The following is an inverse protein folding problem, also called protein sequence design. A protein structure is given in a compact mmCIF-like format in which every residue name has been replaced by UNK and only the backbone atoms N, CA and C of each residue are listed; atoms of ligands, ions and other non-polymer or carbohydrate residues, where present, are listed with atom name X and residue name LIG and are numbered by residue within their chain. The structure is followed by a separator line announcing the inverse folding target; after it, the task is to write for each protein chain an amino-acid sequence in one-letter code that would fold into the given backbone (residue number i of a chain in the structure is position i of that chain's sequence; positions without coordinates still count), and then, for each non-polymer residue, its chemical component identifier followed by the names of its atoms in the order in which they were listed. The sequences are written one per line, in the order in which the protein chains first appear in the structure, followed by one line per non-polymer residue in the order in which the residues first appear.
data_IF_815770741693
#
_entry.id   IF_815770741693
#
_cell.length_a   1.000
_cell.length_b   1.000
_cell.length_c   1.000
_cell.angle_alpha   90.00
_cell.angle_beta   90.00
_cell.angle_gamma   90.00
#
_symmetry.space_group_name_H-M   'P 1'
#
loop_
_entity.id
_entity.type
_entity.pdbx_description
1 polymer ?
#
# COMPACT_ATOMS: atom_id res chain seq x y z
N UNK A 1 -15.25 5.57 -19.84
CA UNK A 1 -15.34 4.66 -18.57
C UNK A 1 -15.31 3.31 -19.01
N UNK A 2 -14.76 2.55 -18.11
CA UNK A 2 -14.46 1.07 -18.44
C UNK A 2 -16.37 0.37 -18.20
N UNK A 3 -17.35 -0.13 -18.96
CA UNK A 3 -18.34 -0.71 -18.57
C UNK A 3 -18.39 -1.47 -17.13
N UNK A 4 -17.47 -1.95 -16.50
CA UNK A 4 -17.35 -3.16 -15.60
C UNK A 4 -17.11 -1.99 -13.90
N UNK A 5 -16.76 -1.06 -14.45
CA UNK A 5 -16.08 -0.41 -13.36
C UNK A 5 -17.23 0.90 -13.15
N UNK A 6 -18.14 1.10 -13.74
CA UNK A 6 -19.24 2.37 -13.67
C UNK A 6 -20.42 2.18 -12.46
N UNK A 7 -20.00 1.03 -12.06
CA UNK A 7 -20.58 0.84 -10.34
C UNK A 7 -19.71 1.31 -9.38
N UNK A 8 -18.52 1.50 -9.12
CA UNK A 8 -17.38 1.95 -8.58
C UNK A 8 -17.61 3.68 -8.00
N UNK A 9 -17.73 3.45 -6.50
CA UNK A 9 -18.33 5.01 -6.38
C UNK A 9 -16.77 5.55 -5.03
N UNK A 10 -15.79 4.49 -4.53
CA UNK A 10 -14.92 4.50 -3.81
C UNK A 10 -13.73 3.46 -4.05
N UNK A 11 -12.90 4.40 -4.84
CA UNK A 11 -10.94 3.79 -5.18
C UNK A 11 -10.46 3.87 -4.00
N UNK A 12 -9.72 3.09 -3.67
CA UNK A 12 -8.70 3.00 -2.81
C UNK A 12 -7.81 2.55 -3.27
N UNK A 13 -6.23 2.77 -2.82
CA UNK A 13 -4.58 2.69 -3.29
C UNK A 13 -4.06 2.47 -2.30
N UNK A 14 -3.73 1.23 -2.48
CA UNK A 14 -2.47 0.86 -1.76
C UNK A 14 -0.98 2.22 -2.02
N UNK A 15 0.01 2.60 -1.40
CA UNK A 15 0.93 3.56 -1.70
C UNK A 15 1.95 3.28 -2.05
N UNK A 16 3.25 2.20 -1.34
CA UNK A 16 4.01 1.69 -2.15
C UNK A 16 4.43 0.53 -2.75
N UNK A 17 5.06 0.94 -4.27
CA UNK A 17 4.79 0.12 -5.04
C UNK A 17 3.74 0.01 -6.32
N UNK A 18 2.91 1.17 -5.23
CA UNK A 18 1.25 1.13 -6.29
C UNK A 18 0.94 2.22 -6.94
N UNK A 19 1.10 3.61 -6.13
CA UNK A 19 1.05 5.00 -6.54
C UNK A 19 2.29 5.28 -7.06
N UNK A 20 3.46 5.02 -7.04
CA UNK A 20 4.34 5.18 -7.75
C UNK A 20 5.28 3.48 -8.02
N UNK A 21 6.14 3.73 -9.03
CA UNK A 21 6.80 2.32 -9.51
C UNK A 21 7.83 1.43 -8.51
N UNK A 22 7.55 0.05 -7.99
CA UNK A 22 8.83 -0.57 -7.69
C UNK A 22 9.83 -0.12 -8.01
N UNK A 23 9.90 0.16 -9.46
CA UNK A 23 11.70 0.16 -9.70
C UNK A 23 12.03 1.67 -9.42
N UNK A 24 11.96 2.76 -8.86
CA UNK A 24 12.24 3.60 -8.06
C UNK A 24 12.79 3.19 -6.58
N UNK A 25 13.04 2.14 -6.53
CA UNK A 25 13.80 1.97 -5.30
C UNK A 25 13.55 2.51 -4.08
N UNK A 26 12.11 2.64 -3.52
CA UNK A 26 11.87 3.89 -2.23
C UNK A 26 11.94 2.66 -1.10
N UNK A 27 11.19 1.57 -1.50
CA UNK A 27 10.75 0.48 -0.77
C UNK A 27 12.55 -0.25 0.21
N UNK A 28 12.95 -0.40 -1.12
CA UNK A 28 14.55 -0.66 -0.63
C UNK A 28 15.04 0.01 0.49
N UNK A 29 14.98 1.55 0.71
CA UNK A 29 15.73 1.93 1.83
C UNK A 29 14.83 1.93 2.88
N UNK A 30 13.82 1.91 2.80
CA UNK A 30 12.83 1.07 4.39
C UNK A 30 13.25 0.12 4.66
N UNK A 31 13.55 -0.76 3.82
CA UNK A 31 13.90 -2.31 3.93
C UNK A 31 15.18 -2.73 4.60
N UNK A 32 16.43 -1.60 4.28
CA UNK A 32 18.12 -1.29 4.75
C UNK A 32 17.77 -0.43 5.84
N UNK A 33 16.75 0.34 6.33
CA UNK A 33 16.45 1.42 7.82
C UNK A 33 15.88 0.05 8.91
N UNK A 34 14.90 -0.58 8.03
CA UNK A 34 14.21 -1.89 9.10
C UNK A 34 15.70 -2.61 9.27
N UNK A 35 16.40 -3.20 9.00
CA UNK A 35 17.65 -4.11 8.97
C UNK A 35 18.25 -3.51 10.01
N UNK A 36 19.22 -1.70 9.79
CA UNK A 36 19.82 -0.90 10.44
C UNK A 36 18.54 -1.15 12.15
N UNK A 37 18.00 -0.77 12.05
CA UNK A 37 16.72 -0.54 13.56
C UNK A 37 16.91 -1.98 14.05
N UNK A 38 17.02 -3.42 13.64
CA UNK A 38 17.00 -4.61 14.37
C UNK A 38 18.47 -5.02 14.63
N UNK A 39 19.66 -4.47 14.07
CA UNK A 39 21.26 -4.55 14.51
C UNK A 39 21.11 -3.50 15.56
N UNK A 40 20.30 -2.55 15.79
CA UNK A 40 20.80 -1.71 17.00
C UNK A 40 20.23 -2.41 18.09
N UNK A 41 18.78 -2.41 17.68
CA UNK A 41 17.83 -3.45 18.70
C UNK A 41 18.33 -4.86 19.49
N UNK A 42 18.68 -5.84 18.28
CA UNK A 42 19.26 -6.46 18.65
C UNK A 42 20.92 -6.90 19.26
N UNK A 43 21.74 -6.17 19.01
CA UNK A 43 23.03 -5.98 18.88
C UNK A 43 23.38 -6.96 17.94
N UNK A 44 23.03 -7.39 16.79
CA UNK A 44 23.57 -8.01 16.37
C UNK A 44 24.17 -7.80 14.68
N UNK A 45 24.65 -8.82 13.88
CA UNK A 45 24.89 -8.63 12.50
C UNK A 45 23.87 -8.17 11.45
N UNK A 46 24.01 -7.82 10.07
CA UNK A 46 23.35 -7.77 9.38
C UNK A 46 22.59 -9.09 8.94
N UNK A 47 23.41 -9.53 8.53
CA UNK A 47 22.56 -11.13 8.14
C UNK A 47 21.21 -11.51 9.16
N UNK A 48 22.16 -11.76 10.01
CA UNK A 48 21.09 -11.95 11.31
C UNK A 48 19.63 -10.78 11.10
N UNK A 49 20.33 -9.52 11.20
CA UNK A 49 18.74 -8.78 11.24
C UNK A 49 17.76 -8.94 10.09
N UNK A 50 18.41 -9.54 8.85
CA UNK A 50 17.66 -9.78 7.69
C UNK A 50 16.75 -10.65 7.70
N UNK A 51 17.84 -11.82 8.65
CA UNK A 51 16.76 -13.33 8.98
C UNK A 51 15.52 -12.90 9.83
N UNK A 52 16.08 -11.83 11.08
CA UNK A 52 14.70 -11.42 12.27
C UNK A 52 13.75 -11.19 11.39
N UNK A 53 14.18 -10.10 10.49
CA UNK A 53 13.12 -9.04 9.40
C UNK A 53 12.55 -9.95 8.66
N UNK A 54 12.63 -10.53 7.99
CA UNK A 54 12.36 -11.92 7.18
C UNK A 54 11.08 -12.72 7.83
N UNK A 55 11.55 -13.06 8.75
CA UNK A 55 10.90 -13.79 10.03
C UNK A 55 9.72 -13.03 9.95
N UNK A 56 9.66 -12.22 10.82
CA UNK A 56 8.71 -11.25 11.10
C UNK A 56 7.53 -10.85 10.15
N UNK A 57 8.27 -10.34 9.16
CA UNK A 57 7.70 -10.35 8.18
C UNK A 57 6.60 -11.62 7.47
N UNK A 58 7.02 -12.85 7.20
CA UNK A 58 6.50 -14.29 7.28
C UNK A 58 5.39 -14.71 8.22
N UNK A 59 6.11 -14.51 9.25
CA UNK A 59 4.88 -14.85 10.61
C UNK A 59 4.16 -13.74 11.25
N UNK A 60 4.07 -12.39 10.83
CA UNK A 60 3.40 -11.51 11.43
C UNK A 60 2.36 -10.74 10.33
N UNK A 61 3.16 -10.64 9.32
CA UNK A 61 2.71 -9.73 7.83
C UNK A 61 3.36 -8.61 8.01
N UNK A 62 4.10 -8.19 8.75
CA UNK A 62 5.12 -7.20 8.82
C UNK A 62 6.19 -7.17 9.91
N UNK A 63 7.20 -6.39 9.42
CA UNK A 63 8.35 -6.68 10.52
C UNK A 63 8.29 -6.08 11.63
N UNK A 64 6.98 -5.11 12.07
CA UNK A 64 6.63 -3.69 13.17
C UNK A 64 5.79 -4.84 13.59
N UNK A 65 5.17 -5.59 13.10
CA UNK A 65 4.41 -6.56 13.69
C UNK A 65 4.82 -7.78 14.73
N UNK A 66 5.80 -8.03 14.06
CA UNK A 66 6.56 -9.36 15.18
C UNK A 66 7.70 -8.39 16.05
N UNK A 67 8.20 -7.55 15.66
CA UNK A 67 9.11 -6.58 16.43
C UNK A 67 8.72 -6.05 17.95
N UNK A 68 7.27 -5.72 17.69
CA UNK A 68 5.74 -5.45 18.96
C UNK A 68 6.16 -6.82 19.89
N UNK A 69 5.52 -7.69 19.12
CA UNK A 69 4.88 -8.75 19.60
C UNK A 69 6.15 -9.38 20.77
N UNK A 70 7.55 -9.55 19.84
CA UNK A 70 8.84 -10.12 20.45
C UNK A 70 9.54 -9.83 21.09
N UNK A 71 9.64 -8.14 21.20
CA UNK A 71 10.43 -7.58 21.81
C UNK A 71 9.98 -6.17 22.52
N UNK A 72 8.50 -5.98 22.28
CA UNK A 72 8.41 -4.51 22.61
C UNK A 72 8.23 -3.46 22.41
N UNK A 73 8.54 -3.34 20.79
CA UNK A 73 9.27 -2.24 20.26
C UNK A 73 7.77 -1.27 20.55
N UNK A 74 8.10 0.10 20.62
CA UNK A 74 6.62 1.06 20.15
C UNK A 74 7.06 1.57 18.84
N UNK A 75 5.74 1.15 18.42
CA UNK A 75 5.78 1.45 16.91
C UNK A 75 6.07 2.93 16.34
N UNK A 76 5.62 4.10 16.92
CA UNK A 76 5.96 4.95 16.98
C UNK A 76 7.54 5.76 16.64
N UNK A 77 8.54 5.19 17.45
CA UNK A 77 9.87 4.91 17.37
C UNK A 77 10.28 3.90 16.15
N UNK A 78 9.75 3.17 15.82
CA UNK A 78 9.97 2.37 14.52
C UNK A 78 9.45 2.88 13.51
N UNK A 79 8.28 3.32 13.21
CA UNK A 79 8.20 4.09 12.13
C UNK A 79 8.77 5.45 11.70
N UNK A 80 8.69 6.14 12.87
CA UNK A 80 10.07 7.52 12.47
C UNK A 80 11.14 7.27 12.07
N UNK A 81 11.68 6.04 12.39
CA UNK A 81 13.11 5.69 12.08
C UNK A 81 13.14 5.30 10.68
N UNK A 82 12.56 4.09 10.26
CA UNK A 82 12.58 3.34 8.77
C UNK A 82 11.64 4.27 8.21
N UNK A 83 10.79 5.17 7.97
CA UNK A 83 10.52 6.15 7.02
C UNK A 83 11.02 7.78 7.27
N UNK A 84 12.20 7.35 7.72
CA UNK A 84 13.56 9.32 7.27
C UNK A 84 14.27 9.07 6.58
N UNK A 85 13.43 8.37 5.55
CA UNK A 85 14.04 8.36 4.33
C UNK A 85 14.08 9.35 3.18
N UNK A 86 14.97 9.79 2.69
CA UNK A 86 15.19 10.57 1.00
C UNK A 86 13.99 10.21 0.29
N UNK A 87 13.19 11.11 -0.56
CA UNK A 87 12.07 10.86 -1.37
C UNK A 87 12.76 11.29 -2.87
N UNK A 88 13.98 11.66 -3.25
CA UNK A 88 14.41 12.13 -4.19
C UNK A 88 14.29 11.22 -5.58
N UNK A 89 13.94 9.75 -5.52
CA UNK A 89 13.68 8.52 -5.91
C UNK A 89 12.38 8.91 -6.80
N UNK A 90 11.30 9.31 -5.91
CA UNK A 90 10.14 9.54 -6.37
C UNK A 90 9.93 10.85 -7.40
N UNK A 91 9.29 10.24 -7.85
CA UNK A 91 9.28 11.79 -8.98
C UNK A 91 7.97 12.00 -8.97
N UNK A 92 7.16 13.53 -9.16
CA UNK A 92 6.35 14.42 -9.96
C UNK A 92 5.58 13.26 -10.47
N UNK A 93 4.38 12.88 -10.71
CA UNK A 93 3.45 12.39 -11.76
C UNK A 93 2.46 13.08 -11.91
N UNK A 94 2.80 13.76 -12.93
CA UNK A 94 1.46 14.87 -13.61
C UNK A 94 0.39 14.22 -14.05
N UNK A 95 0.83 12.78 -14.60
CA UNK A 95 -0.21 11.84 -15.03
C UNK A 95 -1.28 11.50 -14.38
N UNK A 96 -0.86 11.16 -13.62
CA UNK A 96 -1.72 10.46 -11.78
C UNK A 96 -2.28 11.86 -11.62
N UNK A 97 -1.43 12.76 -11.56
CA UNK A 97 -2.51 14.25 -11.17
C UNK A 97 -3.52 14.66 -12.02
N UNK A 98 -3.67 14.11 -13.14
CA UNK A 98 -4.69 14.36 -14.18
C UNK A 98 -5.96 13.29 -14.07
N UNK A 99 -5.55 12.34 -13.70
CA UNK A 99 -6.20 10.85 -13.89
C UNK A 99 -6.71 11.29 -12.76
N UNK A 100 -6.54 10.89 -11.60
CA UNK A 100 -6.83 10.74 -10.52
C UNK A 100 -8.67 11.40 -10.54
N UNK A 101 -8.39 12.83 -10.44
CA UNK A 101 -9.91 14.01 -10.48
C UNK A 101 -10.74 13.34 -11.07
N UNK A 102 -10.02 12.73 -12.28
CA UNK A 102 -11.24 12.48 -13.56
C UNK A 102 -12.28 11.03 -12.94
N UNK A 103 -11.64 10.70 -11.98
CA UNK A 103 -12.36 9.39 -11.41
C UNK A 103 -13.80 9.95 -10.62
N UNK A 104 -14.86 8.81 -11.29
CA UNK A 104 -15.99 9.20 -9.79
C UNK A 104 -15.95 9.09 -9.02
N UNK A 105 -16.57 9.58 -7.96
CA UNK A 105 -16.63 9.32 -7.02
C UNK A 105 -15.56 9.95 -5.87
N UNK A 106 -15.38 8.95 -4.83
CA UNK A 106 -14.14 8.92 -3.92
C UNK A 106 -12.86 8.31 -3.75
N UNK A 107 -11.25 9.00 -3.47
CA UNK A 107 -10.89 8.66 -3.25
C UNK A 107 -9.92 8.34 -2.08
N UNK A 108 -8.84 7.44 -2.13
CA UNK A 108 -8.63 6.82 -0.25
C UNK A 108 -7.62 6.37 -0.59
N UNK A 109 -6.35 5.86 0.23
CA UNK A 109 -4.89 5.86 0.48
C UNK A 109 -5.60 4.53 1.64
N UNK A 110 -4.87 3.42 1.46
CA UNK A 110 -4.78 2.35 2.35
C UNK A 110 -3.61 1.46 2.08
N UNK A 111 -2.60 1.85 3.63
CA UNK A 111 -1.29 1.76 3.72
C UNK A 111 -0.65 0.81 4.65
N UNK A 112 0.38 -0.22 4.45
CA UNK A 112 0.98 -0.76 5.96
C UNK A 112 2.04 0.57 6.63
N UNK A 113 1.91 1.34 5.84
CA UNK A 113 3.09 2.90 6.40
C UNK A 113 2.41 3.73 7.23
N UNK A 114 3.04 4.48 7.96
CA UNK A 114 2.29 5.67 8.90
C UNK A 114 2.05 6.93 7.88
N UNK A 115 0.90 8.02 8.52
CA UNK A 115 0.02 8.69 7.85
C UNK A 115 1.33 10.00 7.19
N UNK A 116 2.63 10.08 8.27
CA UNK A 116 3.21 11.38 8.38
C UNK A 116 4.08 10.88 6.89
N UNK A 117 4.60 9.82 6.62
CA UNK A 117 5.18 9.23 5.92
C UNK A 117 4.71 8.82 4.45
N UNK A 118 3.25 8.59 4.48
CA UNK A 118 2.57 8.38 3.32
C UNK A 118 2.39 9.86 2.67
N UNK A 119 1.89 10.87 3.51
CA UNK A 119 1.26 11.99 2.89
C UNK A 119 2.96 12.65 2.41
N UNK A 120 4.17 12.68 2.80
CA UNK A 120 5.57 12.91 2.39
C UNK A 120 5.28 12.38 1.30
N UNK A 121 5.05 11.39 0.79
CA UNK A 121 5.04 10.57 -0.78
C UNK A 121 3.90 11.06 -1.34
N UNK A 122 2.69 11.29 -1.13
CA UNK A 122 1.74 11.60 -1.90
C UNK A 122 2.34 13.37 -2.74
N UNK A 123 2.48 13.81 -1.36
CA UNK A 123 2.93 15.38 -1.88
C UNK A 123 3.95 15.62 -2.94
N UNK A 124 4.92 14.70 -2.53
CA UNK A 124 6.40 14.36 -4.10
C UNK A 124 5.82 13.51 -4.92
N UNK A 125 4.72 12.95 -5.18
CA UNK A 125 4.38 12.63 -6.20
C UNK A 125 3.21 13.13 -7.10
N UNK A 126 2.65 14.50 -5.91
CA UNK A 126 1.89 15.57 -6.24
C UNK A 126 0.40 15.33 -6.83
N UNK A 127 0.14 14.08 -5.69
CA UNK A 127 -1.20 13.84 -6.10
C UNK A 127 -2.34 13.82 -4.45
N UNK A 128 -1.48 14.62 -3.33
CA UNK A 128 -1.85 14.32 -2.06
C UNK A 128 -3.60 15.02 -1.89
N UNK A 129 -3.94 15.95 -3.00
CA UNK A 129 -4.99 17.06 -2.68
C UNK A 129 -6.27 16.52 -2.99
N UNK A 130 -5.92 15.14 -4.09
CA UNK A 130 -7.27 13.88 -4.46
C UNK A 130 -7.45 13.10 -3.74
N UNK A 131 -7.17 13.08 -2.53
CA UNK A 131 -7.62 11.95 -1.83
C UNK A 131 -8.27 12.67 -0.58
N UNK A 132 -9.00 11.95 -0.08
CA UNK A 132 -10.40 12.30 0.65
C UNK A 132 -10.04 12.07 2.05
N UNK A 133 -9.41 10.39 2.14
CA UNK A 133 -8.68 9.85 3.26
C UNK A 133 -7.63 9.27 3.24
N UNK A 134 -6.68 8.75 4.07
CA UNK A 134 -6.03 7.79 4.72
C UNK A 134 -6.03 7.15 5.59
N UNK A 135 -6.02 5.93 5.52
CA UNK A 135 -5.88 4.65 6.49
C UNK A 135 -4.94 3.89 6.67
N UNK A 136 -4.03 4.49 7.69
CA UNK A 136 -2.84 4.03 7.67
C UNK A 136 -2.63 2.53 9.23
N UNK A 137 -1.60 2.15 9.57
CA UNK A 137 -1.55 1.13 10.10
C UNK A 137 -1.56 1.73 11.25
N UNK A 138 -1.59 2.81 11.56
CA UNK A 138 -2.17 2.77 13.19
C UNK A 138 -3.66 2.93 13.38
N UNK A 139 -4.46 3.24 12.42
CA UNK A 139 -5.52 3.46 12.17
C UNK A 139 -6.23 2.15 12.07
N UNK A 140 -5.45 0.80 11.21
CA UNK A 140 -5.60 -0.27 11.89
C UNK A 140 -5.53 -1.01 13.38
N UNK A 141 -5.05 -0.31 14.42
CA UNK A 141 -4.56 -0.65 15.43
C UNK A 141 -3.09 -1.95 15.16
N UNK A 142 -2.24 -1.41 14.02
CA UNK A 142 -1.33 -2.26 13.98
C UNK A 142 -1.33 -3.70 13.49
N UNK A 143 -2.51 -3.92 13.09
CA UNK A 143 -3.07 -5.27 12.23
C UNK A 143 -2.86 -5.16 10.56
N UNK A 144 -1.69 -5.58 10.24
CA UNK A 144 -1.17 -4.87 8.88
C UNK A 144 -2.47 -5.81 7.98
N UNK A 145 -2.65 -5.38 6.34
CA UNK A 145 -2.95 -6.13 5.24
C UNK A 145 -1.64 -7.52 5.23
N UNK A 146 -2.54 -8.09 4.96
CA UNK A 146 -3.79 -8.61 4.48
C UNK A 146 -4.87 -9.06 5.65
N UNK A 147 -4.75 -8.56 6.92
CA UNK A 147 -5.53 -8.79 7.99
C UNK A 147 -6.97 -8.23 7.64
N UNK A 148 -7.87 -8.97 7.84
CA UNK A 148 -9.07 -8.43 7.67
C UNK A 148 -9.84 -7.47 8.26
N UNK A 149 -9.74 -7.66 9.32
CA UNK A 149 -9.91 -6.34 10.36
C UNK A 149 -9.75 -4.69 9.56
N UNK A 150 -8.50 -4.68 9.18
CA UNK A 150 -7.87 -3.44 8.58
C UNK A 150 -9.04 -3.18 7.55
N UNK A 151 -9.19 -3.64 6.79
CA UNK A 151 -10.31 -3.41 5.63
C UNK A 151 -11.46 -3.35 6.29
N UNK A 152 -12.65 -3.51 7.08
CA UNK A 152 -13.53 -3.55 7.77
C UNK A 152 -13.39 -1.95 8.38
N UNK A 153 -12.20 -1.84 9.05
CA UNK A 153 -12.26 -0.48 9.40
C UNK A 153 -12.00 0.62 8.53
N UNK A 154 -11.49 0.33 7.31
CA UNK A 154 -11.44 1.38 7.00
C UNK A 154 -12.93 1.46 6.15
N UNK A 155 -13.66 0.73 5.74
CA UNK A 155 -14.43 0.52 5.55
C UNK A 155 -16.17 1.57 6.21
N UNK A 156 -15.71 1.36 7.72
CA UNK A 156 -16.59 1.40 8.70
C UNK A 156 -16.30 3.25 8.93
N UNK A 157 -15.01 3.25 8.75
CA UNK A 157 -14.45 4.85 9.32
C UNK A 157 -15.26 5.72 7.51
N UNK A 158 -14.95 5.34 7.11
CA UNK A 158 -15.45 6.26 5.46
C UNK A 158 -16.67 5.80 4.63
N UNK A 159 -17.58 5.30 5.53
CA UNK A 159 -18.77 4.76 5.17
C UNK A 159 -18.55 4.11 3.89
N UNK A 160 -17.75 3.45 3.05
CA UNK A 160 -17.15 2.95 2.08
C UNK A 160 -18.11 1.67 1.89
N UNK A 161 -19.30 1.01 0.69
CA UNK A 161 -19.82 0.18 0.83
C UNK A 161 -18.83 -0.75 -0.12
N UNK A 162 -18.42 -1.75 0.39
CA UNK A 162 -17.59 -2.98 -0.70
C UNK A 162 -18.20 -3.21 -1.86
N UNK A 163 -19.02 -3.27 -2.16
CA UNK A 163 -19.87 -3.85 -3.28
C UNK A 163 -19.69 -2.51 -4.36
N UNK A 164 -19.06 -1.55 -3.99
CA UNK A 164 -18.95 -0.41 -4.71
C UNK A 164 -17.62 0.19 -4.61
N UNK A 165 -16.73 -0.57 -3.91
CA UNK A 165 -15.40 0.20 -4.03
C UNK A 165 -14.41 -0.61 -4.49
N UNK A 166 -13.31 -0.40 -5.10
CA UNK A 166 -12.29 -1.06 -6.07
C UNK A 166 -10.52 -0.74 -4.86
N UNK A 167 -10.58 -1.83 -5.19
CA UNK A 167 -9.01 -2.10 -4.29
C UNK A 167 -7.94 -1.98 -5.33
N UNK A 168 -6.57 -1.23 -5.31
CA UNK A 168 -5.51 -1.31 -6.03
C UNK A 168 -4.23 -1.88 -5.23
N UNK A 169 -3.42 -3.29 -5.26
CA UNK A 169 -2.75 -3.44 -4.90
C UNK A 169 -1.34 -3.85 -4.92
N UNK A 170 -0.23 -3.93 -5.23
CA UNK A 170 0.95 -4.53 -5.90
C UNK A 170 0.81 -5.80 -4.80
N UNK A 171 0.20 -5.96 -3.87
CA UNK A 171 0.82 -7.29 -3.42
C UNK A 171 -0.31 -8.40 -3.73
N UNK A 172 -0.90 -9.20 -4.18
CA UNK A 172 -1.81 -10.34 -4.33
C UNK A 172 -2.46 -10.48 -3.33
N UNK A 173 -1.36 -11.03 -1.99
CA UNK A 173 -2.47 -11.31 -0.59
C UNK A 173 -3.07 -10.44 0.08
N UNK A 174 -2.66 -9.12 -0.37
CA UNK A 174 -4.01 -8.00 0.38
C UNK A 174 -5.39 -7.87 -0.25
N UNK A 175 -5.33 -8.61 -1.99
CA UNK A 175 -6.27 -8.05 -2.53
C UNK A 175 -7.50 -9.41 -1.64
N UNK A 176 -6.97 -10.64 -1.51
CA UNK A 176 -7.44 -11.37 -1.44
C UNK A 176 -8.79 -11.31 -0.14
N UNK A 177 -8.75 -10.12 1.02
CA UNK A 177 -9.50 -9.84 2.18
C UNK A 177 -10.50 -8.70 1.09
N UNK A 178 -10.13 -7.56 0.40
CA UNK A 178 -10.94 -7.10 0.03
C UNK A 178 -11.92 -8.19 -1.31
N UNK A 179 -11.50 -8.67 -1.64
CA UNK A 179 -12.11 -9.44 -2.58
C UNK A 179 -13.33 -10.25 -1.87
N UNK A 180 -12.51 -10.70 -0.78
CA UNK A 180 -14.06 -11.74 -0.07
C UNK A 180 -14.65 -10.61 1.21
N UNK A 181 -14.83 -9.71 1.01
CA UNK A 181 -15.89 -8.27 1.25
C UNK A 181 -16.07 -7.96 -0.02
N UNK A 182 -16.06 -8.32 -1.04
CA UNK A 182 -16.64 -7.81 -2.26
C UNK A 182 -16.26 -6.72 -3.09
N UNK A 183 -15.59 -6.57 -2.77
CA UNK A 183 -14.39 -5.39 -3.49
C UNK A 183 -14.20 -6.01 -4.74
N UNK A 184 -14.41 -4.81 -6.42
CA UNK A 184 -13.53 -5.08 -7.05
C UNK A 184 -12.21 -5.28 -7.04
N UNK A 185 -11.32 -5.69 -7.48
CA UNK A 185 -9.37 -5.53 -7.27
C UNK A 185 -8.45 -5.67 -8.53
N UNK A 186 -7.51 -5.16 -8.43
CA UNK A 186 -6.52 -4.77 -9.06
C UNK A 186 -5.12 -5.14 -8.75
N UNK A 187 -4.55 -5.73 -9.26
CA UNK A 187 -3.04 -6.11 -9.22
C UNK A 187 -2.32 -5.36 -9.40
N UNK A 188 -1.56 -4.65 -9.02
CA UNK A 188 -0.67 -3.83 -10.24
C UNK A 188 0.63 -4.64 -9.60
N UNK A 189 1.00 -5.28 -10.75
CA UNK A 189 2.06 -6.15 -11.24
C UNK A 189 2.99 -5.44 -11.68
N UNK A 190 3.99 -4.29 -11.24
CA UNK A 190 5.05 -3.47 -11.76
C UNK A 190 6.36 -4.32 -11.34
N UNK A 191 6.38 -5.28 -11.47
CA UNK A 191 7.63 -6.12 -10.66
C UNK A 191 8.00 -6.06 -9.03
N UNK A 192 7.33 -5.34 -8.18
CA UNK A 192 7.65 -5.50 -6.77
C UNK A 192 7.83 -6.67 -6.01
N UNK A 193 9.18 -6.43 -5.25
CA UNK A 193 9.66 -7.90 -4.19
C UNK A 193 8.27 -8.65 -3.57
N UNK A 194 7.92 -10.15 -4.24
CA UNK A 194 7.18 -10.31 -3.58
C UNK A 194 5.52 -10.37 -4.27
N UNK A 195 5.27 -9.65 -5.31
CA UNK A 195 3.94 -8.88 -5.47
C UNK A 195 3.06 -10.05 -5.78
N UNK A 196 3.47 -11.25 -5.76
CA UNK A 196 2.73 -12.45 -6.04
C UNK A 196 2.74 -13.35 -5.30
N UNK A 197 3.21 -13.33 -4.19
CA UNK A 197 2.90 -14.12 -2.51
C UNK A 197 1.73 -14.15 -2.20
N UNK A 198 1.35 -15.26 -1.94
CA UNK A 198 0.17 -15.66 -1.60
C UNK A 198 -0.78 -15.76 -3.28
N UNK A 199 -0.09 -15.92 -4.06
CA UNK A 199 -1.17 -15.93 -5.48
C UNK A 199 -2.33 -16.78 -5.37
N UNK A 200 -3.67 -15.84 -5.68
CA UNK A 200 -4.61 -16.37 -5.86
C UNK A 200 -5.53 -15.53 -6.95
N UNK A 201 -5.70 -16.15 -8.12
CA UNK A 201 -6.17 -16.03 -9.12
C UNK A 201 -7.92 -15.61 -9.05
N UNK A 202 -8.73 -16.05 -8.31
CA UNK A 202 -10.03 -15.52 -7.83
C UNK A 202 -9.92 -14.27 -7.36
N UNK A 203 -8.89 -14.05 -6.66
CA UNK A 203 -8.87 -12.37 -5.41
C UNK A 203 -8.21 -11.66 -6.89
N UNK A 204 -8.16 -11.41 -8.11
CA UNK A 204 -7.90 -10.80 -8.87
C UNK A 204 -8.98 -10.45 -10.35
N UNK A 205 -9.43 -9.16 -10.22
CA UNK A 205 -10.33 -8.72 -10.93
C UNK A 205 -9.72 -8.26 -12.52
N UNK A 206 -8.33 -7.65 -12.40
CA UNK A 206 -7.40 -6.57 -13.31
C UNK A 206 -6.23 -6.98 -12.26
N UNK A 207 -5.72 -7.24 -13.78
CA UNK A 207 -3.92 -7.19 -13.58
C UNK A 207 -3.15 -6.38 -14.66
N UNK A 208 -2.31 -5.46 -13.86
CA UNK A 208 -2.25 -4.12 -14.37
C UNK A 208 -0.11 -4.49 -14.40
N UNK A 209 0.31 -3.56 -15.31
CA UNK A 209 1.30 -3.11 -15.06
C UNK A 209 2.13 -2.15 -14.64
N UNK A 210 1.54 -1.21 -14.74
CA UNK A 210 1.24 0.39 -14.48
C UNK A 210 -0.49 1.20 -14.24
N UNK A 211 -0.10 1.23 -13.23
CA UNK A 211 -1.50 2.33 -12.28
C UNK A 211 -2.42 3.52 -13.65
N UNK A 212 -1.11 4.38 -13.98
CA UNK A 212 -1.58 5.09 -15.18
C UNK A 212 -1.68 4.86 -16.43
N UNK A 213 -1.33 3.67 -16.53
CA UNK A 213 -2.08 3.40 -18.03
C UNK A 213 -2.94 2.55 -18.07
N UNK A 214 -3.52 2.20 -17.39
CA UNK A 214 -4.83 1.70 -16.62
C UNK A 214 -5.99 2.86 -16.47
N UNK A 215 -5.04 3.45 -15.79
CA UNK A 215 -6.49 4.49 -15.55
C UNK A 215 -6.80 5.25 -16.90
N UNK A 216 -5.77 5.62 -17.71
CA UNK A 216 -6.47 6.10 -18.82
C UNK A 216 -7.11 4.92 -19.67
N UNK A 217 -6.99 3.82 -20.14
CA UNK A 217 -7.88 2.77 -20.54
C UNK A 217 -9.51 2.95 -19.66
N UNK A 218 -9.24 3.02 -18.38
CA UNK A 218 -10.62 3.07 -17.67
C UNK A 218 -11.68 4.14 -17.72
N UNK A 219 -10.65 5.47 -18.29
CA UNK A 219 -11.53 6.55 -18.67
C UNK A 219 -11.35 6.81 -19.93
N UNK A 220 -11.40 6.23 -20.52
CA UNK A 220 -11.68 6.17 -22.50
C UNK A 220 -10.75 6.77 -23.17
N UNK A 221 -9.35 7.13 -22.74
CA UNK A 221 -8.25 7.84 -23.36
C UNK A 221 -8.50 9.32 -23.33
N UNK A 222 -7.17 10.03 -23.47
CA UNK A 222 -7.32 11.25 -23.71
C UNK A 222 -7.85 11.47 -25.18
N UNK A 223 -8.41 12.37 -26.24
CA UNK A 223 -8.26 12.37 -27.35
C UNK A 223 -7.68 13.87 -27.15
#
# INVERSE_FOLDING_TARGET
MDPRLTHIRDWIFDLDNCLYPASTGLFALIDERMGAYIQRLLGCDPVEAKTVQKRHFHEHGTTLAGLMKEHDVDPHDFLEDVHAIPLERVQCDERLGRLLPRLPGRRFVFTNGDAPYARRVLERIGVSDHFEGLHDIHATGYRPKPDPHGYELLCARFGIDPAYALLADDMVQNLVPAKALGMTTVWVDNGSERGDHGFAEDAIDFRVGDLGDWLEQVLGGTE
#
